data_IF_026435319041
#
_entry.id   IF_026435319041
#
_cell.length_a   1.000
_cell.length_b   1.000
_cell.length_c   1.000
_cell.angle_alpha   90.00
_cell.angle_beta   90.00
_cell.angle_gamma   90.00
#
_symmetry.space_group_name_H-M   'P 1'
#
loop_
_entity.id
_entity.type
_entity.pdbx_description
1 polymer ?
#
# COMPACT_ATOMS: atom_id res chain seq x y z
N UNK A 1 6.66 -12.83 -9.96
CA UNK A 1 5.01 -13.36 -9.58
C UNK A 1 4.84 -12.81 -8.22
N UNK A 2 3.21 -12.44 -7.76
CA UNK A 2 2.73 -11.91 -6.80
C UNK A 2 1.92 -12.65 -5.86
N UNK A 3 1.51 -12.41 -4.71
CA UNK A 3 0.32 -13.01 -4.36
C UNK A 3 -0.93 -12.60 -4.20
N UNK A 4 -1.82 -12.89 -5.05
CA UNK A 4 -3.04 -11.97 -5.53
C UNK A 4 -3.84 -11.53 -3.93
N UNK A 5 -4.05 -13.30 -2.90
CA UNK A 5 -4.94 -13.24 -2.33
C UNK A 5 -4.79 -11.91 -0.79
N UNK A 6 -3.48 -11.60 -1.02
CA UNK A 6 -2.95 -9.91 -0.08
C UNK A 6 -3.39 -8.98 -0.85
N UNK A 7 -3.89 -8.65 -1.78
CA UNK A 7 -4.44 -7.02 -2.37
C UNK A 7 -6.01 -7.21 -2.23
N UNK A 8 -6.20 -5.86 -2.32
CA UNK A 8 -7.38 -5.70 -2.44
C UNK A 8 -7.38 -4.23 -3.69
N UNK A 9 -8.80 -4.74 -4.37
CA UNK A 9 -9.37 -3.53 -4.79
C UNK A 9 -8.35 -2.16 -4.54
N UNK A 10 -8.03 -1.28 -5.03
CA UNK A 10 -7.56 0.26 -4.62
C UNK A 10 -6.05 -0.06 -4.03
N UNK A 11 -5.43 -1.16 -4.05
CA UNK A 11 -4.37 -0.91 -3.86
C UNK A 11 -3.40 -0.77 -4.96
N UNK A 12 -2.05 -0.62 -4.87
CA UNK A 12 -1.34 -0.19 -5.73
C UNK A 12 0.10 -1.13 -6.23
N UNK A 13 0.19 -1.56 -7.14
CA UNK A 13 1.14 -2.68 -7.75
C UNK A 13 2.21 -2.10 -8.59
N UNK A 14 3.61 -2.24 -9.15
CA UNK A 14 3.88 -1.39 -10.23
C UNK A 14 3.90 -3.19 -11.36
N UNK A 15 3.69 -2.35 -12.39
CA UNK A 15 3.62 -3.14 -13.84
C UNK A 15 4.53 -2.28 -14.34
N UNK A 16 5.85 -2.89 -15.05
CA UNK A 16 6.89 -2.32 -15.95
C UNK A 16 7.28 -0.78 -14.89
N UNK A 17 7.48 -0.88 -13.66
CA UNK A 17 8.27 -0.44 -13.07
C UNK A 17 7.45 1.11 -12.48
N UNK A 18 6.01 0.92 -13.53
CA UNK A 18 5.08 2.19 -13.17
C UNK A 18 4.69 1.48 -12.06
N UNK A 19 3.69 2.82 -11.32
CA UNK A 19 2.87 2.36 -10.42
C UNK A 19 1.15 2.40 -10.96
N UNK A 20 0.58 2.04 -10.57
CA UNK A 20 -0.83 1.19 -11.48
C UNK A 20 -1.56 0.62 -9.61
N UNK A 21 -2.68 1.40 -9.99
CA UNK A 21 -4.36 1.04 -9.07
C UNK A 21 -4.39 -0.40 -9.48
N UNK A 22 -4.99 -1.19 -8.97
CA UNK A 22 -5.32 -2.26 -8.82
C UNK A 22 -7.46 -1.87 -9.20
N UNK A 23 -7.99 -2.09 -10.11
CA UNK A 23 -9.53 -1.63 -10.15
C UNK A 23 -10.33 -3.04 -10.34
N UNK A 24 -9.65 -4.32 -10.80
CA UNK A 24 -9.93 -5.72 -10.94
C UNK A 24 -9.49 -6.73 -10.23
N UNK A 25 -9.56 -8.02 -9.90
CA UNK A 25 -8.83 -8.85 -8.97
C UNK A 25 -9.71 -10.28 -9.56
N UNK A 26 -9.31 -10.97 -10.62
CA UNK A 26 -9.79 -12.46 -10.59
C UNK A 26 -8.49 -13.89 -10.35
N UNK A 27 -9.23 -14.12 -8.88
CA UNK A 27 -8.86 -14.92 -8.10
C UNK A 27 -9.21 -16.15 -8.15
N UNK A 28 -10.04 -16.65 -9.60
CA UNK A 28 -10.32 -18.40 -9.73
C UNK A 28 -9.64 -18.42 -10.34
N UNK A 29 -9.20 -20.05 -10.17
CA UNK A 29 -8.56 -20.93 -10.54
C UNK A 29 -7.06 -21.30 -10.25
N UNK A 30 -5.90 -21.37 -11.01
CA UNK A 30 -4.37 -22.14 -10.67
C UNK A 30 -3.68 -20.43 -11.11
N UNK A 31 -2.40 -20.54 -10.27
CA UNK A 31 -1.91 -19.14 -10.42
C UNK A 31 -1.54 -18.36 -11.60
N UNK A 32 -1.87 -19.05 -12.81
CA UNK A 32 -1.21 -18.61 -14.15
C UNK A 32 -3.15 -17.85 -14.44
N UNK A 33 -4.14 -18.51 -13.69
CA UNK A 33 -5.43 -18.07 -14.20
C UNK A 33 -5.47 -17.11 -13.70
N UNK A 34 -4.92 -16.52 -12.60
CA UNK A 34 -5.21 -15.17 -12.05
C UNK A 34 -4.69 -14.20 -12.51
N UNK A 35 -5.61 -12.84 -12.49
CA UNK A 35 -5.34 -11.85 -13.44
C UNK A 35 -6.01 -10.65 -12.35
N UNK A 36 -5.00 -9.53 -12.49
CA UNK A 36 -5.18 -8.22 -12.00
C UNK A 36 -5.62 -7.46 -12.64
N UNK A 37 -6.42 -7.19 -12.92
CA UNK A 37 -6.84 -5.56 -14.12
C UNK A 37 -6.51 -4.40 -12.94
N UNK A 38 -5.89 -3.39 -13.95
CA UNK A 38 -5.53 -1.99 -13.26
C UNK A 38 -5.66 -1.14 -14.45
N UNK A 39 -5.86 0.56 -14.11
CA UNK A 39 -6.18 1.43 -14.61
C UNK A 39 -4.83 1.65 -15.58
N UNK A 40 -4.46 2.19 -16.98
CA UNK A 40 -3.69 2.49 -17.88
C UNK A 40 -4.15 3.00 -19.44
N UNK A 41 -4.00 4.59 -18.91
CA UNK A 41 -3.96 5.36 -20.24
C UNK A 41 -5.92 5.71 -20.45
N UNK A 42 -6.99 5.07 -19.63
CA UNK A 42 -8.26 5.42 -19.55
C UNK A 42 -8.73 3.97 -19.89
N UNK A 43 -8.41 3.04 -20.39
CA UNK A 43 -8.84 1.61 -20.11
C UNK A 43 -8.39 0.34 -18.86
N UNK A 44 -8.77 -0.28 -18.81
CA UNK A 44 -8.47 -1.59 -17.93
C UNK A 44 -7.88 -2.66 -18.36
N UNK A 45 -6.51 -2.98 -17.87
CA UNK A 45 -5.17 -3.79 -18.73
C UNK A 45 -5.42 -4.63 -17.81
N UNK A 46 -5.41 -5.80 -17.75
CA UNK A 46 -4.88 -7.76 -17.20
C UNK A 46 -3.92 -7.68 -17.32
N UNK A 47 -3.59 -8.52 -16.23
CA UNK A 47 -2.07 -9.10 -16.26
C UNK A 47 -1.88 -10.18 -14.80
N UNK A 48 -1.46 -11.11 -15.83
CA UNK A 48 -1.21 -12.95 -14.86
C UNK A 48 -0.64 -11.82 -13.57
N UNK A 49 -1.01 -12.21 -12.49
CA UNK A 49 -0.66 -12.86 -11.20
C UNK A 49 0.98 -13.32 -11.31
N UNK A 50 1.24 -14.44 -12.22
CA UNK A 50 2.54 -15.09 -12.43
C UNK A 50 3.16 -14.01 -12.81
N UNK A 51 3.33 -13.77 -13.35
CA UNK A 51 3.78 -12.57 -14.50
C UNK A 51 5.21 -11.84 -13.95
N UNK A 52 5.98 -11.91 -14.79
CA UNK A 52 7.12 -11.05 -14.42
C UNK A 52 7.54 -9.36 -14.27
N UNK A 53 6.41 -8.98 -14.95
CA UNK A 53 5.88 -7.84 -14.97
C UNK A 53 5.48 -6.72 -13.92
N UNK A 54 4.49 -7.74 -12.90
CA UNK A 54 3.82 -7.41 -11.85
C UNK A 54 4.94 -7.53 -10.70
N UNK A 55 5.19 -6.60 -9.62
CA UNK A 55 6.05 -6.29 -8.95
C UNK A 55 5.18 -5.52 -7.83
N UNK A 56 5.30 -6.04 -6.54
CA UNK A 56 5.02 -5.68 -4.78
C UNK A 56 5.53 -4.23 -4.98
N UNK A 57 5.03 -3.55 -4.75
CA UNK A 57 5.67 -1.99 -4.00
C UNK A 57 6.16 -1.52 -3.02
N UNK A 58 8.00 -1.53 -2.96
CA UNK A 58 8.58 -1.58 -1.29
C UNK A 58 8.22 -0.34 -0.69
N UNK A 59 7.65 -0.12 0.71
CA UNK A 59 7.98 0.71 1.67
C UNK A 59 9.48 1.52 1.29
N UNK A 60 9.23 2.86 1.55
CA UNK A 60 10.54 3.13 1.42
C UNK A 60 10.03 5.13 2.26
N UNK A 61 10.81 5.91 2.40
CA UNK A 61 10.46 7.02 2.98
C UNK A 61 10.13 7.63 2.48
N UNK A 62 10.31 7.87 0.71
CA UNK A 62 9.76 8.78 -0.35
C UNK A 62 8.70 8.65 -0.90
N UNK A 63 8.25 7.10 -0.42
CA UNK A 63 6.86 6.54 -0.45
C UNK A 63 6.07 6.92 0.63
N UNK A 64 5.94 6.99 2.11
CA UNK A 64 5.56 7.47 3.11
C UNK A 64 5.51 8.63 3.05
N UNK A 65 6.30 10.01 2.92
CA UNK A 65 6.35 11.07 2.49
C UNK A 65 4.90 11.41 1.22
N UNK A 66 5.28 10.38 0.23
CA UNK A 66 3.98 10.54 -0.77
C UNK A 66 2.76 10.53 -0.37
N UNK A 67 2.47 9.50 0.84
CA UNK A 67 1.52 9.22 1.29
C UNK A 67 0.69 9.73 2.62
N UNK A 68 1.22 10.77 2.61
CA UNK A 68 1.01 11.84 4.06
C UNK A 68 1.33 11.84 4.96
N UNK A 69 2.30 10.41 5.61
CA UNK A 69 3.32 10.32 6.77
C UNK A 69 4.70 11.70 6.75
N UNK A 70 4.47 11.61 8.20
CA UNK A 70 5.52 12.50 8.48
C UNK A 70 6.27 11.82 9.47
N UNK A 71 7.82 12.11 9.29
CA UNK A 71 8.90 11.42 10.24
C UNK A 71 9.14 12.21 11.29
N UNK A 72 9.32 11.67 12.79
CA UNK A 72 9.42 12.74 13.84
C UNK A 72 10.30 12.07 14.58
N UNK A 73 11.78 12.57 14.22
CA UNK A 73 12.99 12.46 14.98
C UNK A 73 13.29 12.08 16.05
N UNK A 74 12.39 13.19 17.05
CA UNK A 74 12.68 12.48 18.44
C UNK A 74 12.37 11.37 18.85
N UNK A 75 11.04 10.89 18.37
CA UNK A 75 10.39 9.28 18.90
C UNK A 75 11.02 8.28 17.70
N UNK A 76 11.62 8.40 16.36
CA UNK A 76 12.02 7.92 15.65
C UNK A 76 10.90 7.00 14.74
N UNK A 77 9.79 7.66 14.75
CA UNK A 77 8.77 7.05 13.98
C UNK A 77 7.86 8.33 12.76
N UNK A 78 7.26 7.43 11.77
CA UNK A 78 6.81 7.71 11.07
C UNK A 78 5.17 7.75 11.60
N UNK A 79 4.51 9.16 11.70
CA UNK A 79 2.60 9.76 11.47
C UNK A 79 1.87 9.36 10.50
N UNK A 80 0.99 9.10 9.82
CA UNK A 80 0.28 9.85 9.09
C UNK A 80 -0.86 10.62 9.99
N UNK A 81 -0.73 12.31 9.18
CA UNK A 81 -1.72 13.12 10.10
C UNK A 81 -3.17 12.38 10.22
N UNK A 82 -4.29 12.74 10.94
CA UNK A 82 -5.27 12.15 11.05
C UNK A 82 -6.34 13.78 11.51
N UNK A 83 -7.55 13.85 10.69
CA UNK A 83 -8.72 14.52 11.52
C UNK A 83 -8.78 13.97 12.91
N UNK A 84 -9.27 14.81 13.57
CA UNK A 84 -9.68 15.04 14.81
C UNK A 84 -10.71 13.54 15.09
N UNK A 85 -10.25 13.00 16.46
CA UNK A 85 -10.64 12.01 17.10
C UNK A 85 -10.84 10.13 15.98
N UNK A 86 -9.50 10.26 15.21
CA UNK A 86 -9.33 9.23 14.64
C UNK A 86 -8.17 8.37 15.34
N UNK A 87 -7.69 7.04 15.20
CA UNK A 87 -6.65 6.42 15.62
C UNK A 87 -5.24 7.00 14.50
N UNK A 88 -3.90 7.12 15.16
CA UNK A 88 -2.90 7.59 14.29
C UNK A 88 -2.63 6.05 14.08
N UNK A 89 -1.77 5.85 12.74
CA UNK A 89 -1.24 4.91 12.45
C UNK A 89 -0.13 5.51 12.87
N UNK A 90 0.60 4.10 13.38
CA UNK A 90 2.40 4.45 13.72
C UNK A 90 3.51 3.94 13.08
N UNK A 91 4.45 3.88 12.63
CA UNK A 91 5.47 2.82 11.96
C UNK A 91 6.49 3.45 12.86
N UNK A 92 7.30 2.35 12.92
CA UNK A 92 9.27 2.61 13.36
C UNK A 92 9.88 2.61 12.11
N UNK A 93 11.04 2.93 12.46
CA UNK A 93 12.27 3.64 11.15
C UNK A 93 12.43 1.93 10.41
N UNK A 94 11.61 1.15 10.71
CA UNK A 94 11.75 -0.34 9.71
C UNK A 94 10.27 -0.27 9.25
N UNK A 95 9.54 0.69 9.27
CA UNK A 95 7.70 0.62 8.89
C UNK A 95 6.90 -0.28 9.59
N UNK A 96 7.80 -0.74 10.33
CA UNK A 96 6.05 -1.83 11.16
C UNK A 96 5.79 -1.12 11.88
N UNK A 97 3.95 -1.12 11.97
CA UNK A 97 3.10 -0.98 12.73
C UNK A 97 3.16 -0.53 14.30
N UNK A 98 3.04 0.46 14.78
CA UNK A 98 2.78 0.21 16.27
C UNK A 98 1.77 -0.12 17.11
N UNK A 99 1.57 -0.84 18.66
CA UNK A 99 0.83 -0.62 18.89
C UNK A 99 0.49 0.43 19.96
N UNK A 100 -0.65 0.38 21.00
CA UNK A 100 -0.05 1.49 22.02
C UNK A 100 0.96 1.50 22.77
N UNK A 101 1.45 0.15 23.03
CA UNK A 101 2.91 0.36 23.93
C UNK A 101 3.71 0.16 22.94
N UNK A 102 3.93 0.71 21.72
CA UNK A 102 4.88 0.83 20.97
C UNK A 102 5.96 -0.65 20.61
N UNK A 103 5.05 -2.08 20.66
CA UNK A 103 5.19 -3.02 19.84
C UNK A 103 5.00 -3.09 18.51
N UNK A 104 6.02 -4.06 17.48
CA UNK A 104 5.49 -4.37 16.33
C UNK A 104 3.64 -4.97 16.51
N UNK A 105 2.84 -4.66 15.41
CA UNK A 105 1.93 -5.21 15.77
C UNK A 105 1.63 -6.75 14.77
N UNK A 106 2.58 -5.92 13.30
CA UNK A 106 3.00 -6.80 12.07
C UNK A 106 4.34 -6.93 11.71
N UNK A 107 5.16 -8.29 12.20
CA UNK A 107 6.08 -8.55 11.55
C UNK A 107 6.41 -8.59 9.95
N UNK A 108 7.34 -7.71 9.46
CA UNK A 108 7.24 -7.97 8.06
C UNK A 108 6.42 -6.82 7.21
N UNK A 109 6.27 -6.13 7.10
CA UNK A 109 5.72 -4.88 6.22
C UNK A 109 6.16 -4.10 5.50
N UNK A 110 6.93 -5.04 4.57
CA UNK A 110 7.73 -4.49 3.45
C UNK A 110 7.60 -3.89 2.59
N UNK A 111 6.12 -4.24 2.04
CA UNK A 111 5.05 -3.91 0.97
C UNK A 111 3.88 -2.73 1.33
N UNK A 112 3.61 -1.93 -0.19
CA UNK A 112 2.52 -1.36 0.36
C UNK A 112 1.48 -1.39 0.47
N UNK A 113 0.64 -2.47 -0.21
CA UNK A 113 -0.32 -3.09 0.14
C UNK A 113 -0.65 -3.39 1.45
N UNK A 114 0.35 -4.22 2.29
CA UNK A 114 -0.16 -4.31 3.54
C UNK A 114 -0.19 -3.17 4.04
N UNK A 115 0.33 -1.85 4.13
CA UNK A 115 0.28 -0.92 4.65
C UNK A 115 -0.45 -0.19 4.67
N UNK A 116 -1.59 -0.25 3.33
CA UNK A 116 -3.09 0.36 2.49
C UNK A 116 -3.83 -1.12 3.29
N UNK A 117 -3.84 -1.82 3.38
CA UNK A 117 -4.82 -2.87 3.73
C UNK A 117 -4.82 -2.66 4.86
N UNK A 118 -3.63 -2.26 5.87
CA UNK A 118 -3.80 -1.99 7.51
C UNK A 118 -4.31 -0.95 7.23
N UNK A 119 -4.27 0.24 6.94
CA UNK A 119 -5.05 1.58 6.68
C UNK A 119 -5.89 1.44 6.83
N UNK A 120 -6.78 0.71 5.73
CA UNK A 120 -8.39 0.66 5.60
C UNK A 120 -8.83 -0.17 6.51
N UNK A 121 -8.47 -1.31 7.30
CA UNK A 121 -8.74 -2.04 8.74
C UNK A 121 -9.21 -0.78 9.79
N UNK A 122 -8.32 0.45 9.92
CA UNK A 122 -8.01 1.28 11.11
C UNK A 122 -8.85 2.13 10.75
N UNK A 123 -8.60 2.67 9.37
CA UNK A 123 -9.59 4.04 9.33
C UNK A 123 -10.81 3.89 8.13
N UNK A 124 -11.14 2.66 8.03
CA UNK A 124 -12.05 2.63 6.65
C UNK A 124 -12.34 3.45 5.69
N UNK A 125 -10.94 3.89 5.28
CA UNK A 125 -10.62 4.65 4.15
C UNK A 125 -9.47 4.33 3.68
N UNK A 126 -9.53 4.71 2.11
CA UNK A 126 -7.88 4.25 1.00
C UNK A 126 -7.13 4.83 1.50
N UNK A 127 -6.26 4.53 1.55
CA UNK A 127 -4.42 5.51 1.81
C UNK A 127 -4.26 5.55 0.43
N UNK A 128 -4.63 6.96 0.46
CA UNK A 128 -4.71 7.69 -0.93
C UNK A 128 -3.08 8.49 -1.18
N UNK A 129 -2.16 8.38 -2.21
CA UNK A 129 -1.38 9.71 -2.09
C UNK A 129 -1.86 10.96 -2.25
N UNK A 130 -1.50 12.25 -1.65
CA UNK A 130 -1.07 13.40 -1.63
C UNK A 130 -0.96 13.81 -3.06
N UNK A 131 -2.30 14.53 -3.39
CA UNK A 131 -2.06 15.44 -4.58
C UNK A 131 -1.19 16.50 -4.18
N UNK A 132 0.04 16.46 -5.31
CA UNK A 132 1.00 17.62 -4.65
C UNK A 132 -0.08 18.95 -5.03
N UNK A 133 -0.71 19.79 -4.25
CA UNK A 133 -0.27 21.12 -4.86
C UNK A 133 0.64 21.29 -5.31
N UNK A 134 0.94 21.44 -6.58
CA UNK A 134 1.63 22.43 -7.66
C UNK A 134 1.05 23.97 -7.12
N UNK A 135 1.88 24.54 -6.52
CA UNK A 135 1.70 25.68 -6.09
C UNK A 135 2.95 26.29 -6.58
#
# INVERSE_FOLDING_TARGET
MINIEQFRIGNYVLVDSKLRKICSLNNNGNEEEKLIGFEQDGDVQFESAASDRLENVKITDQLLVLLGFTFHPHFRLWQHQRPEKTYSIELDNDYFPLDFAHHPIVQHMLHLHQLQNLFFSIQGTELAFQQKHQS
#
